data_IF_481394569721
#
_entry.id   IF_481394569721
#
_cell.length_a   1.000
_cell.length_b   1.000
_cell.length_c   1.000
_cell.angle_alpha   90.00
_cell.angle_beta   90.00
_cell.angle_gamma   90.00
#
_symmetry.space_group_name_H-M   'P 1'
#
loop_
_entity.id
_entity.type
_entity.pdbx_description
1 polymer ?
#
# COMPACT_ATOMS: atom_id res chain seq x y z
N UNK A 1 -52.08 40.81 -55.41
CA UNK A 1 -52.15 40.21 -53.97
C UNK A 1 -50.67 40.12 -53.44
N UNK A 2 -50.59 41.21 -52.32
CA UNK A 2 -49.70 40.83 -51.93
C UNK A 2 -49.23 40.30 -50.73
N UNK A 3 -47.78 39.73 -51.17
CA UNK A 3 -47.44 38.30 -50.01
C UNK A 3 -47.10 38.85 -48.57
N UNK A 4 -47.99 38.21 -47.05
CA UNK A 4 -47.42 39.11 -45.93
C UNK A 4 -46.13 37.94 -45.68
N UNK A 5 -45.16 38.73 -45.22
CA UNK A 5 -43.68 37.60 -44.55
C UNK A 5 -44.06 36.94 -42.94
N UNK A 6 -44.04 35.84 -43.12
CA UNK A 6 -43.66 35.02 -42.11
C UNK A 6 -42.87 35.85 -40.64
N UNK A 7 -42.94 35.74 -39.30
CA UNK A 7 -42.31 36.07 -38.12
C UNK A 7 -40.99 35.17 -38.11
N UNK A 8 -39.45 35.56 -38.28
CA UNK A 8 -38.22 34.92 -37.98
C UNK A 8 -38.47 34.32 -36.24
N UNK A 9 -38.62 33.58 -35.70
CA UNK A 9 -38.49 33.28 -33.85
C UNK A 9 -36.91 32.85 -34.01
N UNK A 10 -36.07 33.52 -33.84
CA UNK A 10 -34.62 33.62 -33.56
C UNK A 10 -35.00 33.09 -32.06
N UNK A 11 -35.02 32.19 -31.20
CA UNK A 11 -34.78 32.08 -29.70
C UNK A 11 -33.43 31.87 -29.61
N UNK A 12 -33.53 33.09 -28.84
CA UNK A 12 -31.75 33.20 -28.23
C UNK A 12 -31.54 32.07 -27.08
N UNK A 13 -30.48 31.67 -27.46
CA UNK A 13 -29.55 30.34 -26.75
C UNK A 13 -29.28 30.86 -25.69
N UNK A 14 -29.71 31.49 -24.60
CA UNK A 14 -28.80 31.57 -23.30
C UNK A 14 -29.98 31.02 -22.10
N UNK A 15 -28.96 29.29 -22.28
CA UNK A 15 -29.71 28.41 -20.59
C UNK A 15 -28.60 27.53 -21.15
N UNK A 16 -27.13 27.70 -20.77
CA UNK A 16 -26.25 26.88 -21.01
C UNK A 16 -25.24 27.12 -19.35
N UNK A 17 -25.49 27.99 -18.54
CA UNK A 17 -24.43 28.04 -18.07
C UNK A 17 -24.99 27.69 -16.31
N UNK A 18 -25.85 27.89 -16.09
CA UNK A 18 -26.04 27.08 -14.88
C UNK A 18 -25.61 25.60 -14.01
N UNK A 19 -25.80 24.45 -15.67
CA UNK A 19 -25.87 23.09 -15.45
C UNK A 19 -24.03 23.20 -15.61
N UNK A 20 -23.32 24.22 -15.97
CA UNK A 20 -21.68 24.15 -15.84
C UNK A 20 -21.20 24.47 -14.53
N UNK A 21 -21.97 26.20 -14.10
CA UNK A 21 -21.55 25.87 -12.60
C UNK A 21 -21.92 25.06 -11.88
N UNK A 22 -23.34 24.79 -11.89
CA UNK A 22 -23.87 23.33 -10.88
C UNK A 22 -22.43 22.38 -10.41
N UNK A 23 -22.04 22.26 -11.50
CA UNK A 23 -21.10 21.06 -12.12
C UNK A 23 -19.35 21.02 -11.73
N UNK A 24 -19.46 22.76 -11.82
CA UNK A 24 -18.04 23.27 -11.54
C UNK A 24 -17.84 22.88 -9.74
N UNK A 25 -18.96 23.90 -9.06
CA UNK A 25 -19.29 24.08 -7.54
C UNK A 25 -19.10 22.47 -6.57
N UNK A 26 -19.94 21.40 -7.57
CA UNK A 26 -19.81 20.17 -7.51
C UNK A 26 -18.19 19.43 -7.23
N UNK A 27 -17.85 19.80 -8.64
CA UNK A 27 -16.67 19.47 -8.98
C UNK A 27 -15.52 19.98 -7.56
N UNK A 28 -15.48 21.17 -7.24
CA UNK A 28 -14.64 21.83 -6.62
C UNK A 28 -15.22 21.28 -4.68
N UNK A 29 -16.23 20.55 -4.48
CA UNK A 29 -16.10 20.69 -3.25
C UNK A 29 -15.95 19.01 -3.13
N UNK A 30 -15.94 18.20 -3.86
CA UNK A 30 -15.33 16.85 -4.04
C UNK A 30 -13.90 16.90 -3.97
N UNK A 31 -13.04 17.87 -4.69
CA UNK A 31 -11.81 18.41 -4.81
C UNK A 31 -11.51 18.55 -3.54
N UNK A 32 -12.09 19.42 -2.75
CA UNK A 32 -12.00 19.97 -0.98
C UNK A 32 -11.86 18.76 -0.47
N UNK A 33 -13.47 17.79 -0.25
CA UNK A 33 -13.40 16.70 0.48
C UNK A 33 -12.25 15.82 0.17
N UNK A 34 -12.12 15.62 -0.87
CA UNK A 34 -10.08 14.87 -1.46
C UNK A 34 -9.19 15.34 -0.45
N UNK A 35 -9.27 16.39 -0.66
CA UNK A 35 -8.35 17.23 0.06
C UNK A 35 -8.22 16.66 0.95
N UNK A 36 -9.41 16.93 1.79
CA UNK A 36 -9.46 17.22 3.72
C UNK A 36 -8.77 15.05 3.49
N UNK A 37 -9.49 14.52 2.86
CA UNK A 37 -8.79 12.90 3.55
C UNK A 37 -7.48 13.07 3.07
N UNK A 38 -6.85 13.19 2.12
CA UNK A 38 -6.04 13.15 1.67
C UNK A 38 -4.54 13.72 2.97
N UNK A 39 -4.97 15.25 3.76
CA UNK A 39 -4.48 15.46 4.75
C UNK A 39 -4.42 14.89 5.97
N UNK A 40 -5.20 14.11 6.06
CA UNK A 40 -5.41 13.67 7.65
C UNK A 40 -3.86 12.29 7.99
N UNK A 41 -3.18 13.14 7.91
CA UNK A 41 -1.67 12.69 7.86
C UNK A 41 -1.51 12.69 9.71
N UNK A 42 -0.79 11.84 10.73
CA UNK A 42 -0.44 11.68 12.00
C UNK A 42 0.78 11.77 12.18
N UNK A 43 1.30 12.83 12.77
CA UNK A 43 2.48 12.24 13.11
C UNK A 43 2.75 11.73 14.31
N UNK A 44 3.79 10.50 14.68
CA UNK A 44 3.98 10.20 16.24
C UNK A 44 5.67 11.13 16.45
N UNK A 45 5.54 11.89 17.58
CA UNK A 45 6.59 12.15 18.02
C UNK A 45 7.11 11.42 19.42
N UNK A 46 8.59 10.87 19.03
CA UNK A 46 9.24 9.85 19.97
C UNK A 46 8.48 10.74 21.48
N UNK A 47 8.20 9.59 21.79
CA UNK A 47 8.06 10.08 23.45
C UNK A 47 9.76 10.46 24.39
N UNK A 48 8.86 11.78 24.59
CA UNK A 48 10.06 12.82 25.16
C UNK A 48 10.28 12.17 26.65
N UNK A 49 11.55 11.51 26.87
CA UNK A 49 11.64 11.12 28.55
C UNK A 49 10.69 12.19 29.64
N UNK A 50 10.12 11.66 30.68
CA UNK A 50 9.55 12.05 31.47
C UNK A 50 10.41 14.10 32.56
N UNK A 51 11.76 13.57 31.80
CA UNK A 51 12.64 14.99 32.73
C UNK A 51 13.09 16.22 31.43
N UNK A 52 12.41 16.30 30.79
CA UNK A 52 12.64 17.47 29.89
C UNK A 52 14.35 17.20 29.20
N UNK A 53 14.84 16.19 29.61
CA UNK A 53 16.21 16.40 28.94
C UNK A 53 16.36 15.94 27.75
N UNK A 54 16.32 15.81 26.46
CA UNK A 54 16.67 15.60 24.91
C UNK A 54 17.04 13.94 24.75
N UNK A 55 17.86 13.41 25.89
CA UNK A 55 19.14 12.31 25.25
C UNK A 55 18.51 10.83 25.86
N UNK A 56 17.10 10.83 26.33
CA UNK A 56 16.54 9.61 26.38
C UNK A 56 15.73 9.23 25.12
N UNK A 57 16.64 9.12 24.19
CA UNK A 57 15.90 7.93 23.23
C UNK A 57 14.96 6.66 23.76
N UNK A 58 13.85 6.84 23.46
CA UNK A 58 12.81 6.04 24.31
C UNK A 58 13.13 4.43 23.46
N UNK A 59 13.76 3.92 25.04
CA UNK A 59 14.06 2.09 24.96
C UNK A 59 12.86 1.49 24.49
N UNK A 60 13.27 0.91 23.89
CA UNK A 60 11.89 -0.27 23.91
C UNK A 60 11.79 -1.24 24.97
N UNK A 61 10.85 -1.68 25.25
CA UNK A 61 11.07 -2.61 26.90
C UNK A 61 12.05 -3.60 26.67
N UNK A 62 12.32 -4.20 27.40
CA UNK A 62 13.10 -5.48 27.45
C UNK A 62 12.86 -6.46 27.31
N UNK A 63 13.26 -7.21 26.05
CA UNK A 63 12.54 -8.21 25.50
C UNK A 63 11.49 -9.45 26.31
N UNK A 64 12.17 -9.86 27.33
CA UNK A 64 11.71 -10.79 28.70
C UNK A 64 10.68 -10.04 29.28
N UNK A 65 10.49 -8.94 28.70
CA UNK A 65 9.00 -8.45 29.61
C UNK A 65 7.63 -8.14 28.57
N UNK A 66 8.23 -8.44 26.85
CA UNK A 66 7.22 -8.57 26.41
C UNK A 66 6.44 -9.66 26.54
N UNK A 67 5.04 -9.78 26.38
CA UNK A 67 4.20 -10.49 26.43
C UNK A 67 4.50 -11.17 27.80
N UNK A 68 4.82 -10.94 28.86
CA UNK A 68 5.50 -11.69 30.20
C UNK A 68 4.26 -11.58 30.82
N UNK A 69 2.87 -10.32 30.73
CA UNK A 69 2.40 -10.63 31.66
C UNK A 69 1.22 -11.67 31.42
N UNK A 70 0.62 -12.64 31.72
CA UNK A 70 -0.30 -13.45 31.98
C UNK A 70 -2.22 -12.87 31.76
N UNK A 71 -2.09 -11.93 32.27
CA UNK A 71 -3.64 -10.89 32.08
C UNK A 71 -3.54 -10.62 30.56
N UNK A 72 -4.39 -10.77 29.52
CA UNK A 72 -4.51 -9.99 28.51
C UNK A 72 -4.86 -8.75 28.87
N UNK A 73 -4.23 -7.64 28.29
CA UNK A 73 -4.85 -6.59 27.70
C UNK A 73 -5.81 -6.54 27.19
N UNK A 74 -7.24 -5.41 27.70
CA UNK A 74 -8.09 -5.56 27.24
C UNK A 74 -8.81 -4.31 27.66
N UNK A 75 -9.72 -3.89 26.65
CA UNK A 75 -9.54 -2.49 26.68
C UNK A 75 -11.14 -2.47 26.53
N UNK A 76 -12.35 -2.73 27.48
CA UNK A 76 -13.58 -2.89 26.97
C UNK A 76 -14.29 -2.21 25.69
N UNK A 77 -14.31 -1.01 25.59
CA UNK A 77 -14.72 -0.37 24.66
C UNK A 77 -13.93 -0.54 23.11
N UNK A 78 -12.62 -1.22 23.31
CA UNK A 78 -12.38 -1.95 21.30
C UNK A 78 -13.49 -3.37 21.38
N UNK A 79 -13.36 -4.11 22.96
CA UNK A 79 -14.24 -4.77 22.42
C UNK A 79 -15.25 -5.39 22.39
N UNK A 80 -16.25 -4.16 22.18
CA UNK A 80 -17.60 -3.49 21.72
C UNK A 80 -17.60 -3.09 20.43
N UNK A 81 -16.73 -2.49 20.02
CA UNK A 81 -16.14 -2.09 18.54
C UNK A 81 -15.81 -3.58 17.53
N UNK A 82 -14.81 -4.53 18.21
CA UNK A 82 -14.47 -5.62 17.93
C UNK A 82 -15.86 -6.61 17.32
N UNK A 83 -16.49 -6.77 18.37
CA UNK A 83 -17.97 -7.76 18.30
C UNK A 83 -19.08 -7.01 17.42
N UNK A 84 -18.98 -5.85 17.62
CA UNK A 84 -19.95 -4.87 16.56
C UNK A 84 -19.55 -5.15 14.64
N UNK A 85 -18.37 -5.14 14.71
CA UNK A 85 -17.64 -5.37 13.43
C UNK A 85 -18.02 -6.86 13.20
N UNK A 86 -17.35 -7.63 14.05
CA UNK A 86 -17.60 -9.29 13.65
C UNK A 86 -19.09 -9.85 13.22
N UNK A 87 -20.38 -9.20 14.03
CA UNK A 87 -21.16 -9.14 13.63
C UNK A 87 -22.09 -8.90 12.07
N UNK A 88 -21.51 -7.49 11.79
CA UNK A 88 -21.49 -6.86 10.49
C UNK A 88 -20.84 -8.01 9.63
N UNK A 89 -19.31 -8.33 9.49
CA UNK A 89 -18.91 -8.99 8.44
C UNK A 89 -19.52 -10.63 8.63
N UNK A 90 -19.86 -11.06 9.83
CA UNK A 90 -20.51 -12.51 9.19
C UNK A 90 -22.02 -12.41 8.89
N UNK A 91 -22.59 -11.21 8.13
CA UNK A 91 -23.75 -11.53 7.32
C UNK A 91 -22.91 -11.70 6.12
N UNK A 92 -22.15 -11.72 5.61
CA UNK A 92 -20.95 -12.24 4.47
C UNK A 92 -20.65 -13.23 4.36
N UNK A 93 -20.54 -14.05 5.36
CA UNK A 93 -20.07 -15.74 5.45
C UNK A 93 -20.91 -16.74 4.66
N UNK A 94 -22.20 -16.69 4.32
CA UNK A 94 -23.28 -17.21 3.40
C UNK A 94 -22.79 -16.44 2.07
N UNK A 95 -22.11 -15.71 1.22
CA UNK A 95 -21.49 -15.14 -0.04
C UNK A 95 -20.56 -16.35 -0.86
N UNK A 96 -20.41 -16.97 -1.61
CA UNK A 96 -19.67 -17.00 -2.50
C UNK A 96 -18.57 -16.52 -2.71
N UNK A 97 -17.39 -16.49 -2.56
CA UNK A 97 -16.07 -15.40 -2.52
C UNK A 97 -16.05 -15.09 -3.92
N UNK A 98 -16.74 -16.02 -5.27
CA UNK A 98 -15.88 -15.35 -6.25
C UNK A 98 -16.51 -14.21 -6.84
N UNK A 99 -18.22 -14.56 -6.33
CA UNK A 99 -19.32 -13.54 -6.35
C UNK A 99 -19.33 -12.52 -5.94
N UNK A 100 -18.80 -12.23 -4.33
CA UNK A 100 -18.56 -11.31 -3.61
C UNK A 100 -17.36 -10.71 -4.26
N UNK A 101 -16.11 -10.89 -4.32
CA UNK A 101 -14.94 -10.70 -5.07
C UNK A 101 -15.36 -9.98 -6.47
N UNK A 102 -16.31 -10.51 -7.45
CA UNK A 102 -16.30 -9.78 -8.91
C UNK A 102 -17.59 -8.86 -7.70
N UNK A 103 -18.57 -8.34 -7.33
CA UNK A 103 -18.92 -7.54 -6.65
C UNK A 103 -18.36 -6.22 -6.15
N UNK A 104 -17.54 -6.31 -5.51
CA UNK A 104 -16.23 -5.60 -4.77
C UNK A 104 -15.64 -4.58 -5.44
N UNK A 105 -14.70 -5.77 -6.61
CA UNK A 105 -14.22 -4.90 -7.52
C UNK A 105 -14.91 -4.47 -8.31
N UNK A 106 -16.33 -4.43 -8.79
CA UNK A 106 -16.55 -3.50 -9.47
C UNK A 106 -17.09 -2.44 -9.02
N UNK A 107 -17.32 -2.16 -7.22
CA UNK A 107 -18.10 -1.14 -6.11
C UNK A 107 -16.78 -0.24 -6.20
N UNK A 108 -15.20 -1.12 -6.64
CA UNK A 108 -13.99 -0.10 -6.06
C UNK A 108 -13.96 0.97 -6.79
N UNK A 109 -13.35 1.82 -6.42
CA UNK A 109 -13.06 3.24 -6.68
C UNK A 109 -11.63 3.09 -6.68
N UNK A 110 -10.66 2.48 -6.15
CA UNK A 110 -9.68 2.26 -6.75
C UNK A 110 -9.36 1.69 -8.65
N UNK A 111 -10.38 1.22 -9.13
CA UNK A 111 -9.99 0.97 -10.62
C UNK A 111 -9.54 2.00 -11.03
N UNK A 112 -10.42 3.15 -11.63
CA UNK A 112 -9.89 4.06 -12.30
C UNK A 112 -8.25 4.74 -11.34
N UNK A 113 -8.24 4.80 -10.22
CA UNK A 113 -6.71 5.07 -9.83
C UNK A 113 -5.70 3.80 -10.58
N UNK A 114 -6.03 2.73 -10.64
CA UNK A 114 -5.03 1.94 -11.23
C UNK A 114 -4.86 2.03 -12.61
N UNK A 115 -6.22 2.28 -13.66
CA UNK A 115 -5.85 2.92 -14.64
C UNK A 115 -4.94 3.76 -14.91
N UNK A 116 -4.67 4.61 -14.45
CA UNK A 116 -4.18 6.31 -14.50
C UNK A 116 -3.03 6.18 -14.20
N UNK A 117 -2.59 5.15 -12.94
CA UNK A 117 -0.85 4.52 -13.06
C UNK A 117 -0.52 3.47 -13.82
N UNK A 118 -1.28 3.10 -14.42
CA UNK A 118 -1.04 2.41 -15.84
C UNK A 118 -0.83 3.31 -17.11
N UNK A 119 -1.54 3.81 -17.32
CA UNK A 119 -1.58 4.40 -18.65
C UNK A 119 -0.69 5.76 -18.54
N UNK A 120 -0.97 6.99 -17.44
CA UNK A 120 0.17 7.75 -17.50
C UNK A 120 1.13 7.73 -17.21
N UNK A 121 1.09 7.20 -15.67
CA UNK A 121 2.96 6.78 -15.20
C UNK A 121 3.44 5.88 -15.82
N UNK A 122 2.81 4.80 -16.30
CA UNK A 122 3.40 3.81 -17.38
C UNK A 122 3.75 2.75 -15.84
N UNK A 123 3.24 2.81 -15.25
CA UNK A 123 4.03 1.91 -14.09
C UNK A 123 3.24 0.35 -14.63
N UNK A 124 4.30 -0.38 -14.45
CA UNK A 124 4.43 -1.80 -14.89
C UNK A 124 3.78 -2.77 -13.56
N UNK A 125 2.95 -3.78 -13.44
CA UNK A 125 2.69 -4.57 -12.55
C UNK A 125 1.71 -3.62 -11.37
N UNK A 126 0.76 -3.17 -12.29
CA UNK A 126 0.11 -1.92 -11.31
C UNK A 126 -1.11 -3.09 -10.67
N UNK A 127 -0.97 -3.43 -9.23
CA UNK A 127 -1.99 -3.99 -8.34
C UNK A 127 -2.60 -2.57 -7.49
N UNK A 128 -3.51 -3.23 -6.77
CA UNK A 128 -3.94 -2.54 -5.35
C UNK A 128 -2.78 -2.09 -4.42
N UNK A 129 -1.62 -3.36 -4.47
CA UNK A 129 -0.61 -3.34 -3.41
C UNK A 129 0.72 -2.21 -4.18
N UNK A 130 0.84 -2.30 -5.26
CA UNK A 130 1.29 -1.23 -6.08
C UNK A 130 0.94 0.15 -5.72
N UNK A 131 -0.20 0.33 -5.73
CA UNK A 131 -0.72 1.72 -5.39
C UNK A 131 -0.66 2.05 -4.24
N UNK A 132 -1.25 0.64 -2.92
CA UNK A 132 -0.69 1.24 -1.53
C UNK A 132 0.59 1.73 -1.46
N UNK A 133 1.42 1.16 -1.81
CA UNK A 133 3.01 1.25 -1.33
C UNK A 133 3.63 2.56 -2.12
N UNK A 134 3.28 3.08 -3.49
CA UNK A 134 3.98 4.13 -4.17
C UNK A 134 2.93 5.68 -3.15
N UNK A 135 1.78 5.52 -3.19
CA UNK A 135 0.73 6.32 -2.47
C UNK A 135 2.14 6.59 -1.06
N UNK A 136 2.36 5.35 -0.11
CA UNK A 136 3.10 5.65 1.05
C UNK A 136 3.97 6.27 0.50
N UNK A 137 5.36 5.94 -0.29
CA UNK A 137 6.44 6.68 -0.45
C UNK A 137 6.21 8.01 -1.07
N UNK A 138 5.22 8.33 -1.59
CA UNK A 138 4.38 9.82 -2.16
C UNK A 138 4.76 10.69 -1.30
N UNK A 139 3.50 10.41 -0.36
CA UNK A 139 2.81 11.22 1.18
C UNK A 139 3.59 11.21 2.19
N UNK A 140 4.58 10.52 2.64
CA UNK A 140 5.46 10.17 3.32
C UNK A 140 6.95 10.10 3.35
N UNK A 141 8.27 10.90 3.82
CA UNK A 141 9.08 10.48 3.39
C UNK A 141 9.87 9.45 4.20
N UNK A 142 9.24 8.44 3.50
CA UNK A 142 10.06 7.06 4.01
C UNK A 142 10.93 6.29 2.75
N UNK A 143 11.82 7.39 2.34
CA UNK A 143 12.63 7.61 1.47
C UNK A 143 13.48 8.45 1.65
N UNK A 144 14.11 8.44 1.87
CA UNK A 144 14.89 9.97 2.45
C UNK A 144 15.98 10.04 1.65
N UNK A 145 16.77 11.27 1.59
CA UNK A 145 17.47 12.05 0.53
C UNK A 145 18.99 11.56 0.54
N UNK A 146 19.52 10.37 -0.76
CA UNK A 146 20.68 9.65 0.01
C UNK A 146 21.52 9.89 -0.99
N UNK A 147 22.53 10.50 -0.10
CA UNK A 147 23.77 11.60 -0.51
C UNK A 147 24.82 10.90 -1.54
N UNK A 148 24.63 8.96 -1.28
CA UNK A 148 25.51 8.29 -2.25
C UNK A 148 24.69 7.69 -2.96
N UNK A 149 23.40 7.71 -3.48
CA UNK A 149 22.30 7.20 -4.14
C UNK A 149 22.23 5.49 -4.30
N UNK A 150 22.90 5.49 -2.87
CA UNK A 150 22.58 3.87 -2.70
C UNK A 150 21.27 4.09 -1.96
N UNK A 151 20.46 2.69 -2.57
CA UNK A 151 19.36 2.14 -1.61
C UNK A 151 18.88 0.47 -0.86
N UNK A 152 18.69 0.48 0.36
CA UNK A 152 18.89 -1.15 0.19
C UNK A 152 17.42 -1.42 1.07
N UNK A 153 16.44 -2.05 0.74
CA UNK A 153 15.60 -2.55 1.02
C UNK A 153 15.19 -4.06 1.64
N UNK A 154 14.44 -4.36 1.95
CA UNK A 154 13.98 -5.79 2.77
C UNK A 154 12.04 -5.69 2.92
N UNK A 155 11.70 -6.30 1.92
CA UNK A 155 10.17 -7.07 1.65
C UNK A 155 10.49 -8.41 2.26
N UNK A 156 9.45 -8.70 3.15
CA UNK A 156 8.65 -9.94 3.52
C UNK A 156 6.88 -9.63 3.46
N UNK A 157 7.10 -11.12 3.62
CA UNK A 157 5.73 -12.00 2.51
C UNK A 157 5.11 -11.02 1.18
N UNK A 158 5.98 -10.47 0.27
CA UNK A 158 6.30 -9.95 -0.50
C UNK A 158 5.46 -9.77 -1.46
N UNK A 159 5.44 -11.52 -1.96
CA UNK A 159 4.81 -11.81 -3.28
C UNK A 159 3.18 -11.39 -3.75
N UNK A 160 3.14 -10.81 -4.49
CA UNK A 160 4.18 -11.22 -5.81
C UNK A 160 4.93 -10.67 -6.37
N UNK A 161 5.11 -9.19 -5.53
CA UNK A 161 6.27 -8.66 -5.89
C UNK A 161 5.42 -7.14 -5.87
N UNK A 162 4.71 -6.63 -6.46
CA UNK A 162 4.22 -5.23 -6.45
C UNK A 162 4.58 -4.13 -5.28
N UNK A 163 4.68 -4.58 -4.49
CA UNK A 163 5.65 -3.20 -3.37
C UNK A 163 6.90 -3.53 -4.22
N UNK A 164 7.36 -4.15 -3.99
CA UNK A 164 9.00 -4.12 -4.89
C UNK A 164 8.47 -3.19 -6.47
N UNK A 165 7.83 -3.62 -7.71
CA UNK A 165 7.73 -2.40 -8.67
C UNK A 165 7.30 -1.96 -8.64
N UNK A 166 6.43 -1.25 -7.37
CA UNK A 166 5.97 0.28 -7.10
C UNK A 166 7.42 1.12 -6.31
N UNK A 167 8.04 0.34 -5.34
CA UNK A 167 9.06 1.01 -4.98
C UNK A 167 10.05 1.66 -5.92
N UNK A 168 10.77 0.24 -6.95
CA UNK A 168 11.43 0.77 -8.22
C UNK A 168 10.90 2.00 -8.76
N UNK A 169 9.40 1.98 -9.06
CA UNK A 169 8.70 2.73 -9.71
C UNK A 169 9.04 4.40 -9.28
N UNK A 170 8.90 4.51 -8.03
CA UNK A 170 8.83 5.63 -7.03
C UNK A 170 10.51 6.05 -7.37
N UNK A 171 11.61 5.33 -6.95
CA UNK A 171 12.71 5.66 -7.06
C UNK A 171 13.30 6.09 -8.12
N UNK A 172 12.99 5.32 -9.26
CA UNK A 172 13.47 5.82 -10.61
C UNK A 172 12.91 7.39 -11.04
N UNK A 173 11.47 7.67 -10.87
CA UNK A 173 10.93 9.08 -11.14
C UNK A 173 11.67 10.49 -9.99
N UNK A 174 11.86 9.90 -8.92
CA UNK A 174 11.43 11.11 -7.87
C UNK A 174 13.09 10.70 -6.99
N UNK A 175 13.86 10.25 -7.25
CA UNK A 175 15.14 9.87 -6.32
C UNK A 175 16.73 9.68 -7.33
N UNK A 176 16.06 10.18 -8.31
CA UNK A 176 17.71 10.26 -9.00
C UNK A 176 18.00 8.95 -10.09
N UNK A 177 16.86 8.38 -10.22
CA UNK A 177 16.82 7.70 -12.07
C UNK A 177 17.72 6.66 -11.84
N UNK A 178 18.52 7.00 -13.01
CA UNK A 178 19.52 5.68 -13.29
C UNK A 178 21.23 5.91 -12.71
N UNK A 179 20.94 7.39 -11.65
CA UNK A 179 21.92 7.22 -10.57
C UNK A 179 21.58 6.26 -9.70
N UNK A 180 20.34 6.55 -9.05
CA UNK A 180 19.99 5.71 -7.91
C UNK A 180 20.74 3.48 -8.03
N UNK A 181 21.48 3.69 -7.32
CA UNK A 181 21.98 2.11 -6.83
C UNK A 181 21.18 1.19 -5.90
N UNK A 182 19.82 0.49 -6.45
CA UNK A 182 19.20 0.33 -5.39
C UNK A 182 19.33 -1.68 -5.20
N UNK A 183 19.47 -2.04 -3.92
CA UNK A 183 19.34 -3.04 -3.59
C UNK A 183 18.50 -3.99 -2.72
N UNK A 184 18.13 -4.71 -3.18
CA UNK A 184 17.20 -5.29 -2.32
C UNK A 184 16.91 -7.05 -2.60
N UNK A 185 16.06 -7.40 -1.06
CA UNK A 185 15.70 -8.67 -1.16
C UNK A 185 14.39 -8.80 -0.38
N UNK A 186 13.78 -10.38 -0.70
CA UNK A 186 12.62 -10.12 -0.40
C UNK A 186 12.33 -11.43 -0.08
N UNK A 187 11.41 -11.83 1.00
CA UNK A 187 11.11 -13.27 2.12
C UNK A 187 9.73 -13.38 1.15
N UNK A 188 8.77 -14.58 0.97
CA UNK A 188 7.61 -14.88 0.89
C UNK A 188 8.04 -16.65 0.77
N UNK A 189 6.45 -16.90 1.05
CA UNK A 189 6.18 -18.65 0.86
C UNK A 189 6.51 -18.94 -0.82
N UNK A 190 7.60 -19.84 -0.33
CA UNK A 190 7.88 -20.49 -1.78
C UNK A 190 7.12 -20.88 -2.84
N UNK A 191 6.46 -20.56 -3.54
CA UNK A 191 5.83 -21.16 -4.91
C UNK A 191 6.29 -22.43 -5.35
N UNK A 192 7.58 -22.66 -5.51
CA UNK A 192 7.92 -23.85 -5.69
C UNK A 192 8.41 -25.28 -4.67
N UNK A 193 8.30 -24.47 -3.46
CA UNK A 193 8.36 -25.98 -2.70
C UNK A 193 6.97 -26.49 -2.40
N UNK A 194 6.96 -28.08 -2.76
CA UNK A 194 5.90 -28.67 -2.51
C UNK A 194 5.24 -29.37 -1.36
N UNK A 195 5.64 -29.11 -0.39
CA UNK A 195 4.95 -28.95 1.07
C UNK A 195 4.06 -27.56 1.48
N UNK A 196 4.57 -26.30 0.46
CA UNK A 196 3.70 -25.19 0.67
C UNK A 196 1.63 -25.78 0.14
N UNK A 197 1.06 -24.92 1.26
CA UNK A 197 -0.68 -25.11 0.72
C UNK A 197 -0.67 -24.29 -0.93
N UNK A 198 -1.40 -24.72 -1.72
CA UNK A 198 -1.64 -24.30 -2.92
C UNK A 198 -2.52 -22.87 -2.78
N UNK A 199 -3.62 -23.26 -1.94
CA UNK A 199 -4.52 -21.97 -1.25
C UNK A 199 -3.87 -20.74 -1.04
N UNK A 200 -2.65 -21.29 -0.60
CA UNK A 200 -1.79 -19.83 0.13
C UNK A 200 -0.53 -19.23 -0.81
N UNK A 201 -0.54 -20.11 -2.31
CA UNK A 201 0.30 -19.77 -3.15
C UNK A 201 0.03 -18.77 -4.11
N UNK A 202 0.56 -17.54 -4.48
CA UNK A 202 0.62 -16.77 -5.58
C UNK A 202 0.36 -17.06 -6.68
N UNK A 203 -0.63 -16.84 -7.54
CA UNK A 203 -0.67 -17.51 -9.03
C UNK A 203 0.03 -16.79 -10.46
N UNK A 204 0.62 -15.74 -9.89
CA UNK A 204 1.39 -15.28 -10.53
C UNK A 204 3.15 -15.24 -10.14
N UNK A 205 4.03 -15.50 -10.31
CA UNK A 205 5.02 -16.04 -10.05
C UNK A 205 6.51 -15.60 -11.05
N UNK A 206 6.12 -14.67 -12.18
CA UNK A 206 7.44 -14.65 -13.67
C UNK A 206 8.52 -13.27 -12.43
N UNK A 207 7.49 -12.35 -11.69
CA UNK A 207 8.40 -11.85 -11.55
C UNK A 207 9.83 -12.47 -10.21
N UNK A 208 9.29 -13.00 -9.54
CA UNK A 208 10.01 -13.89 -8.73
C UNK A 208 11.16 -14.60 -9.40
N UNK A 209 11.03 -15.41 -10.57
CA UNK A 209 10.96 -15.88 -11.25
C UNK A 209 12.76 -15.25 -12.29
N UNK A 210 11.96 -14.51 -12.60
CA UNK A 210 13.15 -12.75 -12.93
C UNK A 210 14.12 -12.74 -11.97
N UNK A 211 13.94 -12.46 -11.04
CA UNK A 211 14.62 -12.45 -9.71
C UNK A 211 15.34 -12.98 -8.94
N UNK A 212 14.99 -14.50 -9.07
CA UNK A 212 15.19 -15.60 -8.01
C UNK A 212 16.63 -15.32 -7.37
N UNK A 213 17.45 -14.52 -7.50
CA UNK A 213 18.55 -14.30 -6.83
C UNK A 213 18.26 -13.15 -5.97
N UNK A 214 17.40 -12.25 -5.89
CA UNK A 214 17.48 -11.70 -4.73
C UNK A 214 15.62 -12.23 -3.64
N UNK A 215 15.82 -13.42 -4.12
CA UNK A 215 14.44 -13.55 -2.72
C UNK A 215 14.98 -14.83 -1.95
N UNK A 216 14.56 -14.74 -0.49
CA UNK A 216 15.56 -15.28 0.27
C UNK A 216 14.11 -16.35 1.25
N UNK A 217 13.72 -17.44 0.71
CA UNK A 217 13.15 -18.32 1.08
C UNK A 217 13.55 -19.26 2.64
N UNK A 218 14.63 -18.45 3.11
CA UNK A 218 14.91 -19.41 4.48
C UNK A 218 16.13 -20.52 4.21
N UNK A 219 15.91 -21.29 5.38
CA UNK A 219 17.31 -22.42 5.55
C UNK A 219 16.52 -23.54 4.85
N UNK A 220 15.28 -23.57 5.06
CA UNK A 220 14.56 -25.33 4.36
C UNK A 220 13.44 -24.95 3.43
N UNK A 221 13.95 -23.54 2.79
CA UNK A 221 13.36 -23.13 1.47
C UNK A 221 11.94 -22.98 1.79
N UNK A 222 11.09 -23.34 2.47
CA UNK A 222 9.53 -22.99 2.62
C UNK A 222 8.92 -21.61 2.53
N UNK A 223 10.18 -21.00 2.57
CA UNK A 223 9.94 -19.62 2.63
C UNK A 223 9.05 -19.02 4.05
N UNK A 224 8.51 -20.03 5.01
CA UNK A 224 7.60 -19.52 6.09
C UNK A 224 8.70 -18.76 7.03
N UNK A 225 8.49 -17.87 7.00
CA UNK A 225 9.09 -16.72 7.83
C UNK A 225 8.50 -17.11 8.96
N UNK A 226 7.85 -17.65 9.98
CA UNK A 226 6.57 -17.83 10.91
C UNK A 226 8.02 -18.72 11.78
N UNK A 227 9.23 -19.84 10.82
CA UNK A 227 10.05 -20.45 11.15
C UNK A 227 11.06 -19.48 11.74
N UNK A 228 11.94 -20.08 12.80
CA UNK A 228 13.05 -19.70 13.61
C UNK A 228 13.97 -19.55 12.32
N UNK A 229 14.27 -20.81 11.92
CA UNK A 229 15.95 -20.84 11.10
C UNK A 229 15.18 -20.05 9.97
N UNK A 230 14.37 -19.59 9.00
CA UNK A 230 14.23 -18.94 8.25
C UNK A 230 14.64 -17.69 8.66
N UNK A 231 13.71 -17.37 9.57
CA UNK A 231 13.86 -15.77 10.28
C UNK A 231 15.30 -15.67 10.57
N UNK A 232 16.03 -16.48 11.28
CA UNK A 232 17.32 -16.26 11.36
C UNK A 232 18.42 -16.01 9.99
N UNK A 233 17.61 -16.46 8.86
CA UNK A 233 18.44 -16.74 7.86
C UNK A 233 18.04 -15.39 6.68
N UNK A 234 17.01 -14.86 7.10
CA UNK A 234 16.59 -13.47 6.31
C UNK A 234 17.36 -12.20 7.50
N UNK A 235 17.56 -12.18 8.87
CA UNK A 235 18.40 -11.48 9.69
C UNK A 235 19.76 -12.03 9.35
N UNK A 236 20.41 -12.90 9.11
CA UNK A 236 21.54 -13.03 8.46
C UNK A 236 22.18 -12.16 7.00
N UNK A 237 21.23 -12.56 5.90
CA UNK A 237 21.07 -12.01 4.61
C UNK A 237 20.93 -10.61 5.07
N UNK A 238 20.37 -10.16 5.69
CA UNK A 238 20.28 -8.60 5.95
C UNK A 238 21.60 -8.03 6.23
N UNK A 239 22.19 -8.18 7.02
CA UNK A 239 23.98 -7.99 7.66
C UNK A 239 24.78 -8.10 5.92
N UNK A 240 24.36 -8.47 4.56
CA UNK A 240 25.10 -8.23 4.09
C UNK A 240 24.73 -7.05 3.07
N UNK A 241 24.16 -6.10 3.45
CA UNK A 241 23.24 -4.48 3.62
C UNK A 241 24.22 -3.84 3.92
N UNK A 242 25.02 -3.13 4.02
CA UNK A 242 25.88 -1.80 4.72
C UNK A 242 24.94 -1.19 5.60
N UNK A 243 23.54 -1.39 4.87
CA UNK A 243 22.83 -0.89 6.06
C UNK A 243 21.35 -1.15 5.89
N UNK A 244 20.50 -1.14 6.25
CA UNK A 244 19.06 -1.71 5.79
C UNK A 244 18.39 -0.45 5.66
N UNK A 245 17.88 0.94 4.80
CA UNK A 245 16.89 2.07 4.65
C UNK A 245 15.63 1.75 4.76
N UNK A 246 15.16 0.44 4.37
CA UNK A 246 13.90 0.41 4.66
C UNK A 246 13.12 -1.25 5.00
N UNK A 247 12.56 -1.57 5.99
CA UNK A 247 11.55 -2.93 6.08
C UNK A 247 10.62 -2.98 5.62
N UNK A 248 9.58 -3.18 4.37
CA UNK A 248 8.24 -2.92 4.05
C UNK A 248 7.54 -4.74 4.31
N UNK A 249 6.83 -4.38 5.48
CA UNK A 249 5.75 -6.12 5.52
C UNK A 249 4.63 -6.01 4.61
N UNK A 250 4.56 -6.93 3.90
CA UNK A 250 3.07 -6.98 3.42
C UNK A 250 2.14 -7.71 3.76
N UNK A 251 1.12 -7.46 4.33
CA UNK A 251 0.15 -7.86 5.10
C UNK A 251 -1.06 -8.28 3.73
N UNK A 252 -1.24 -9.34 3.26
CA UNK A 252 -2.47 -9.54 2.45
C UNK A 252 -3.71 -9.74 3.00
#
# INVERSE_FOLDING_TARGET
MRKKPRPSHRKSLYCNDDHTKGRALRKADIAQDVAQQFNKKFQFTAPVGRDGNEEHNPALPPLETVFASREVYQVESLQKVKSALNKVKSRLNDFEISDWHQHTRRRSSLQPILSELRNRVRAEFVTQAFAKLYECVAAYELVPQLKNHEFYSVHLCEAPGAFITGLNHYLKLNRGGDMMQWRWFANTLNPYYEGNCLGNMIADDRFILHTMDSWCFGADYTGDIMRKENLAEIVRRSKEFPMVSQIVFFLG
#
